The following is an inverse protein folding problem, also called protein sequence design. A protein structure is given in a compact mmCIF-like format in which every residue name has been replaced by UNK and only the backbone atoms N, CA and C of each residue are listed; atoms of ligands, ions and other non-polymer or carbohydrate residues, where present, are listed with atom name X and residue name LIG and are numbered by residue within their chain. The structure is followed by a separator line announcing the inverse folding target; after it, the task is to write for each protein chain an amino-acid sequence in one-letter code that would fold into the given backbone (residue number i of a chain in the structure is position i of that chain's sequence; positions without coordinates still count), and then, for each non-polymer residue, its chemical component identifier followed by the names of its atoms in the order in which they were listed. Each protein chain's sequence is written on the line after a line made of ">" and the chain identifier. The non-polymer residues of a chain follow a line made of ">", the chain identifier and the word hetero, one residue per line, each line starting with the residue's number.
data_IF_939841274359
#
_entry.id   IF_939841274359
#
_cell.length_a   1.000
_cell.length_b   1.000
_cell.length_c   1.000
_cell.angle_alpha   90.00
_cell.angle_beta   90.00
_cell.angle_gamma   90.00
#
_symmetry.space_group_name_H-M   'P 1'
#
loop_
_entity.id
_entity.type
_entity.pdbx_description
1 polymer ?
#
# COMPACT_ATOMS: atom_id res chain seq x y z
N UNK A 1 42.33 -4.54 -41.59
CA UNK A 1 41.66 -5.63 -41.24
C UNK A 1 40.06 -4.93 -40.53
N UNK A 2 39.14 -5.79 -40.78
CA UNK A 2 37.70 -5.22 -40.96
C UNK A 2 37.18 -5.07 -39.47
N UNK A 3 37.06 -3.65 -38.76
CA UNK A 3 36.11 -3.66 -37.50
C UNK A 3 35.19 -2.59 -37.92
N UNK A 4 34.28 -2.54 -38.83
CA UNK A 4 33.39 -1.61 -39.11
C UNK A 4 32.20 -2.29 -39.01
N UNK A 5 31.93 -3.61 -38.60
CA UNK A 5 30.69 -3.92 -38.89
C UNK A 5 29.26 -4.10 -37.82
N UNK A 6 29.70 -3.71 -36.61
CA UNK A 6 28.89 -3.63 -35.34
C UNK A 6 28.67 -2.26 -35.09
N UNK A 7 29.56 -1.35 -35.76
CA UNK A 7 29.24 0.40 -35.95
C UNK A 7 28.33 0.62 -36.85
N UNK A 8 28.52 0.00 -37.76
CA UNK A 8 27.45 0.03 -39.12
C UNK A 8 26.06 -0.35 -38.34
N UNK A 9 25.90 -1.37 -37.90
CA UNK A 9 24.70 -2.02 -37.55
C UNK A 9 24.08 -1.25 -36.55
N UNK A 10 24.33 -0.07 -35.33
CA UNK A 10 24.02 0.74 -34.80
C UNK A 10 23.52 2.16 -35.25
N UNK A 11 23.98 2.24 -36.80
CA UNK A 11 23.85 3.42 -37.79
C UNK A 11 22.14 4.03 -37.27
N UNK A 12 21.43 3.05 -37.75
CA UNK A 12 20.17 3.28 -38.30
C UNK A 12 19.33 3.59 -36.96
N UNK A 13 19.46 2.86 -36.08
CA UNK A 13 18.97 3.17 -34.58
C UNK A 13 19.40 3.98 -34.22
N UNK A 14 20.65 4.58 -34.00
CA UNK A 14 20.99 5.96 -33.35
C UNK A 14 21.03 7.22 -34.39
N UNK A 15 20.78 7.11 -36.16
CA UNK A 15 19.54 8.07 -36.46
C UNK A 15 18.77 7.96 -35.70
N UNK A 16 17.54 7.37 -35.66
CA UNK A 16 16.51 7.23 -34.91
C UNK A 16 16.15 8.03 -33.74
N UNK A 17 17.17 7.66 -32.74
CA UNK A 17 17.13 8.06 -31.38
C UNK A 17 17.60 9.19 -31.75
N UNK A 18 18.87 9.86 -32.18
CA UNK A 18 18.96 10.98 -32.24
C UNK A 18 18.10 12.07 -33.04
N UNK A 19 16.88 11.55 -33.91
CA UNK A 19 15.73 12.52 -34.31
C UNK A 19 14.82 12.49 -32.47
N UNK A 20 14.24 11.43 -32.31
CA UNK A 20 13.00 11.53 -31.57
C UNK A 20 13.97 12.75 -29.95
N UNK A 21 15.23 12.56 -29.91
CA UNK A 21 15.65 13.10 -28.98
C UNK A 21 16.36 14.53 -29.08
N UNK A 22 15.73 14.92 -30.60
CA UNK A 22 15.64 16.45 -30.57
C UNK A 22 15.09 17.51 -30.14
N UNK A 23 16.29 18.14 -29.36
CA UNK A 23 15.60 19.12 -28.44
C UNK A 23 15.75 19.28 -26.66
N UNK A 24 16.02 17.79 -27.10
CA UNK A 24 16.07 16.87 -24.97
C UNK A 24 17.33 16.65 -24.76
N UNK A 25 17.69 15.75 -25.50
CA UNK A 25 19.16 15.27 -25.93
C UNK A 25 20.09 15.57 -26.78
N UNK A 26 21.77 15.90 -26.58
CA UNK A 26 22.56 16.38 -27.46
C UNK A 26 22.98 14.66 -27.67
N UNK A 27 22.73 14.39 -28.84
CA UNK A 27 23.18 13.10 -29.15
C UNK A 27 24.06 14.01 -30.19
N UNK A 28 25.86 12.89 -30.00
CA UNK A 28 26.35 13.16 -30.92
C UNK A 28 27.17 12.10 -31.05
N UNK A 29 28.25 11.63 -32.47
CA UNK A 29 28.77 10.53 -32.83
C UNK A 29 30.53 11.15 -32.99
N UNK A 30 31.43 9.98 -32.73
CA UNK A 30 32.56 10.53 -32.90
C UNK A 30 33.05 9.46 -33.58
N UNK A 31 33.99 9.79 -34.97
CA UNK A 31 35.18 8.45 -35.34
C UNK A 31 36.57 8.20 -34.53
N UNK A 32 36.23 7.34 -33.82
CA UNK A 32 37.83 7.08 -33.00
C UNK A 32 39.01 6.49 -33.59
N UNK A 33 39.16 6.43 -35.42
CA UNK A 33 39.67 6.13 -36.44
C UNK A 33 40.84 7.25 -36.48
N UNK A 34 39.89 8.66 -36.60
CA UNK A 34 40.58 10.06 -36.70
C UNK A 34 40.74 10.49 -35.51
N UNK A 35 40.09 10.11 -34.36
CA UNK A 35 40.28 11.07 -32.88
C UNK A 35 40.78 9.59 -32.07
N UNK A 36 41.99 9.40 -32.00
CA UNK A 36 42.59 8.34 -31.78
C UNK A 36 42.64 8.37 -30.11
N UNK A 37 43.23 9.74 -29.90
CA UNK A 37 43.35 10.17 -28.33
C UNK A 37 41.94 10.17 -27.35
N UNK A 38 41.01 10.40 -28.04
CA UNK A 38 39.52 10.66 -27.38
C UNK A 38 39.26 9.67 -26.96
N UNK A 39 39.21 8.33 -27.26
CA UNK A 39 38.54 7.25 -26.56
C UNK A 39 39.55 6.62 -25.48
N UNK A 40 40.89 6.72 -25.61
CA UNK A 40 41.85 6.73 -24.45
C UNK A 40 41.39 7.46 -23.14
N UNK A 41 41.15 8.87 -23.16
CA UNK A 41 40.55 10.04 -22.14
C UNK A 41 39.84 9.68 -21.69
N UNK A 42 38.40 8.64 -22.41
CA UNK A 42 37.40 8.20 -21.38
C UNK A 42 36.91 6.94 -21.32
N UNK A 43 38.63 6.29 -21.32
CA UNK A 43 38.36 4.39 -21.20
C UNK A 43 37.65 3.65 -22.33
N UNK A 44 37.50 3.99 -23.48
CA UNK A 44 36.74 3.50 -24.60
C UNK A 44 37.91 2.26 -24.81
N UNK A 45 37.02 0.74 -24.62
CA UNK A 45 37.94 -0.08 -25.02
C UNK A 45 37.56 -1.06 -25.99
N UNK A 46 36.80 -0.78 -26.63
CA UNK A 46 35.78 -1.42 -27.46
C UNK A 46 34.83 -0.58 -28.22
N UNK A 47 34.75 -1.42 -29.38
CA UNK A 47 33.48 -0.66 -30.70
C UNK A 47 32.19 -1.28 -30.94
N UNK A 48 31.20 -0.50 -31.16
CA UNK A 48 30.66 0.52 -30.35
C UNK A 48 30.43 1.11 -29.36
N UNK A 49 31.30 2.11 -28.13
CA UNK A 49 30.76 2.55 -27.08
C UNK A 49 29.94 3.39 -26.80
N UNK A 50 28.66 3.17 -26.17
CA UNK A 50 27.96 4.72 -26.07
C UNK A 50 28.28 5.18 -24.74
N UNK A 51 28.41 6.17 -24.48
CA UNK A 51 28.87 7.06 -23.50
C UNK A 51 27.94 8.22 -23.24
N UNK A 52 27.10 8.17 -21.54
CA UNK A 52 26.33 9.50 -21.40
C UNK A 52 27.05 10.19 -20.40
N UNK A 53 26.91 11.47 -21.19
CA UNK A 53 27.67 12.63 -20.21
C UNK A 53 26.88 13.72 -19.22
N UNK A 54 26.92 13.47 -18.22
CA UNK A 54 26.17 13.70 -16.83
C UNK A 54 26.50 15.71 -17.03
N UNK A 55 25.67 16.00 -15.91
CA UNK A 55 26.64 17.60 -15.25
C UNK A 55 28.02 17.31 -15.48
N UNK A 56 28.62 16.55 -14.51
CA UNK A 56 30.15 16.22 -14.79
C UNK A 56 30.54 15.93 -16.20
N UNK A 57 31.66 16.47 -17.05
CA UNK A 57 31.49 16.22 -18.55
C UNK A 57 32.94 15.29 -18.47
N UNK A 58 33.78 15.23 -17.51
CA UNK A 58 35.04 14.82 -17.21
C UNK A 58 34.87 12.99 -16.85
N UNK A 59 33.15 12.47 -16.14
CA UNK A 59 33.05 10.99 -15.58
C UNK A 59 31.77 10.92 -16.32
N UNK A 60 32.06 10.42 -17.56
CA UNK A 60 30.71 10.22 -18.05
C UNK A 60 30.66 8.43 -17.59
N UNK A 61 29.24 8.36 -18.02
CA UNK A 61 28.68 7.03 -17.76
C UNK A 61 29.11 5.74 -19.00
N UNK A 62 29.22 4.71 -18.90
CA UNK A 62 28.84 4.04 -19.96
C UNK A 62 27.26 3.57 -19.94
N UNK A 63 26.80 3.78 -21.32
CA UNK A 63 25.57 3.15 -21.13
C UNK A 63 25.36 1.47 -21.68
N UNK A 64 24.95 0.93 -20.87
CA UNK A 64 24.62 -0.84 -21.23
C UNK A 64 23.66 -0.89 -21.51
N UNK A 65 22.42 -0.32 -22.00
CA UNK A 65 21.32 -0.76 -22.14
C UNK A 65 20.79 -1.57 -23.68
N UNK A 66 20.05 -1.55 -23.74
CA UNK A 66 19.68 -2.05 -25.11
C UNK A 66 19.92 -1.31 -26.65
N UNK A 67 20.90 -1.38 -27.43
CA UNK A 67 21.13 -1.12 -28.64
C UNK A 67 20.42 -0.73 -29.55
N UNK A 68 19.31 -0.71 -29.52
CA UNK A 68 17.93 0.30 -30.38
C UNK A 68 17.39 1.42 -30.58
N UNK A 69 16.45 2.25 -31.05
CA UNK A 69 16.29 3.39 -31.25
C UNK A 69 15.54 3.66 -29.74
N UNK A 70 15.01 2.69 -29.23
CA UNK A 70 13.82 2.62 -28.50
C UNK A 70 14.38 2.86 -27.06
N UNK A 71 15.75 1.73 -26.57
CA UNK A 71 16.31 2.11 -25.59
C UNK A 71 17.31 3.01 -25.62
N UNK A 72 17.95 3.53 -26.31
CA UNK A 72 18.77 4.73 -26.37
C UNK A 72 17.79 5.78 -25.97
N UNK A 73 16.84 5.79 -26.46
CA UNK A 73 15.52 7.17 -26.04
C UNK A 73 15.31 7.11 -24.78
N UNK A 74 14.87 5.77 -24.35
CA UNK A 74 15.01 5.76 -22.89
C UNK A 74 16.13 5.72 -21.87
N UNK A 75 17.33 5.02 -22.06
CA UNK A 75 18.37 5.53 -21.35
C UNK A 75 18.81 6.98 -21.61
N UNK A 76 18.79 8.05 -22.32
CA UNK A 76 19.14 9.25 -22.55
C UNK A 76 18.17 10.01 -21.58
N UNK A 77 16.30 9.56 -21.59
CA UNK A 77 16.11 10.25 -21.14
C UNK A 77 16.17 10.04 -19.40
N UNK A 78 15.93 9.09 -19.28
CA UNK A 78 16.46 8.46 -17.59
C UNK A 78 17.82 9.31 -17.13
N UNK A 79 19.35 9.78 -18.18
CA UNK A 79 19.92 10.06 -18.03
C UNK A 79 19.47 11.52 -17.27
N UNK A 80 18.74 12.71 -18.70
CA UNK A 80 18.55 13.75 -18.82
C UNK A 80 17.62 14.18 -17.29
N UNK A 81 17.01 13.11 -16.78
CA UNK A 81 15.76 12.97 -15.26
C UNK A 81 16.86 13.22 -14.66
N UNK A 82 17.85 12.67 -14.35
CA UNK A 82 18.91 12.51 -13.43
C UNK A 82 20.01 13.71 -13.06
N UNK A 83 19.97 14.45 -14.24
CA UNK A 83 20.47 15.38 -14.17
C UNK A 83 19.55 16.52 -13.79
N UNK A 84 18.40 16.74 -14.19
CA UNK A 84 17.44 17.67 -13.61
C UNK A 84 17.28 17.74 -12.11
N UNK A 85 17.59 16.21 -11.47
CA UNK A 85 16.94 16.15 -10.03
C UNK A 85 18.28 16.39 -9.27
N UNK A 86 20.11 16.16 -9.97
CA UNK A 86 20.81 16.38 -9.24
C UNK A 86 21.21 17.85 -9.29
N UNK A 87 20.96 18.35 -10.21
CA UNK A 87 20.67 20.20 -10.38
C UNK A 87 19.69 20.77 -9.64
N UNK A 88 18.48 20.37 -8.89
CA UNK A 88 17.72 20.47 -8.24
C UNK A 88 18.25 20.68 -6.68
N UNK A 89 18.85 19.81 -7.05
CA UNK A 89 19.31 18.99 -5.79
C UNK A 89 20.70 19.68 -4.91
N UNK A 90 20.88 21.02 -5.49
CA UNK A 90 21.69 21.67 -5.24
C UNK A 90 23.35 21.17 -4.76
N UNK A 91 23.67 19.74 -5.57
CA UNK A 91 24.90 19.13 -5.04
C UNK A 91 25.92 19.59 -6.09
N UNK A 92 26.09 20.70 -6.40
CA UNK A 92 27.43 21.33 -6.93
C UNK A 92 28.67 21.69 -5.89
N UNK A 93 29.71 20.34 -6.21
CA UNK A 93 30.98 20.91 -5.97
C UNK A 93 31.08 20.83 -4.30
N UNK A 94 31.74 19.62 -3.51
CA UNK A 94 33.18 19.51 -3.27
C UNK A 94 33.59 18.68 -2.44
N UNK A 95 35.08 18.52 -2.71
CA UNK A 95 35.53 17.12 -2.23
C UNK A 95 36.50 17.54 -0.82
N UNK A 96 36.09 16.40 -0.61
CA UNK A 96 36.78 15.73 1.41
C UNK A 96 36.74 14.61 1.43
N UNK A 97 38.39 14.03 1.86
CA UNK A 97 38.17 12.67 1.99
C UNK A 97 38.44 12.30 3.34
N UNK A 98 38.32 10.65 3.84
CA UNK A 98 38.39 9.89 4.74
C UNK A 98 38.43 8.58 4.46
N UNK A 99 39.82 7.82 4.09
CA UNK A 99 40.27 6.05 4.42
C UNK A 99 39.53 6.52 5.42
N UNK A 100 39.15 4.98 6.20
CA UNK A 100 38.65 3.58 5.21
C UNK A 100 38.21 2.28 6.06
N UNK A 101 37.37 1.55 5.92
CA UNK A 101 37.89 0.13 6.14
C UNK A 101 37.28 -0.87 5.27
N UNK A 102 38.27 -1.50 4.37
CA UNK A 102 38.55 -2.62 3.08
C UNK A 102 37.54 -3.56 3.37
N UNK A 103 36.66 -3.90 2.74
CA UNK A 103 35.99 -5.41 2.35
C UNK A 103 35.88 -5.47 0.79
N UNK A 104 36.68 -6.46 0.29
CA UNK A 104 36.51 -6.72 -1.08
C UNK A 104 35.42 -7.67 -1.44
N UNK A 105 34.49 -7.46 -1.95
CA UNK A 105 34.00 -7.05 -3.19
C UNK A 105 32.85 -7.76 -4.32
N UNK A 106 32.45 -6.78 -4.53
CA UNK A 106 31.51 -7.13 -5.77
C UNK A 106 30.28 -6.12 -5.97
N UNK A 107 30.47 -4.96 -6.02
CA UNK A 107 29.43 -3.96 -6.30
C UNK A 107 28.66 -3.76 -7.22
N UNK A 108 27.37 -3.75 -7.67
CA UNK A 108 26.72 -3.67 -8.28
C UNK A 108 25.98 -2.64 -7.12
N UNK A 109 26.04 -0.83 -7.89
CA UNK A 109 25.16 -0.17 -7.29
C UNK A 109 24.16 0.53 -8.25
N UNK A 110 22.99 -0.10 -8.34
CA UNK A 110 21.90 0.10 -8.62
C UNK A 110 20.84 -0.42 -7.84
N UNK A 111 20.86 -0.87 -6.51
CA UNK A 111 19.94 -1.19 -6.02
C UNK A 111 19.13 -1.06 -4.40
N UNK A 112 19.12 -0.08 -4.27
CA UNK A 112 19.33 1.12 -2.78
C UNK A 112 17.85 0.53 -2.13
N UNK A 113 16.85 0.28 -2.68
CA UNK A 113 15.84 -0.26 -2.30
C UNK A 113 15.26 -1.75 -2.39
N UNK A 114 16.24 -2.14 -2.70
CA UNK A 114 16.69 -4.00 -2.72
C UNK A 114 16.95 -3.92 -1.50
N UNK A 115 16.28 -5.41 -0.40
CA UNK A 115 16.88 -5.08 1.05
C UNK A 115 17.51 -6.53 0.82
N UNK A 116 19.12 -6.58 1.10
CA UNK A 116 19.83 -7.43 1.41
C UNK A 116 19.60 -8.32 2.36
N UNK A 117 18.76 -9.82 2.27
CA UNK A 117 18.55 -10.58 3.87
C UNK A 117 19.54 -11.99 3.59
N UNK A 118 19.52 -12.26 4.65
CA UNK A 118 20.83 -13.19 5.42
C UNK A 118 19.95 -14.17 6.47
N UNK A 119 20.24 -15.49 6.63
CA UNK A 119 19.96 -16.12 7.66
C UNK A 119 20.04 -15.33 8.60
N UNK A 120 20.34 -14.41 9.32
CA UNK A 120 20.19 -13.80 10.37
C UNK A 120 18.98 -12.40 10.49
N UNK A 121 18.95 -12.18 9.92
CA UNK A 121 17.97 -11.51 9.74
C UNK A 121 16.42 -11.34 8.82
N UNK A 122 16.64 -12.29 8.35
CA UNK A 122 15.51 -12.99 7.54
C UNK A 122 14.15 -13.07 8.48
N UNK A 123 14.08 -13.63 9.99
CA UNK A 123 13.12 -13.45 10.45
C UNK A 123 12.48 -12.15 11.12
N UNK A 124 13.63 -11.64 11.55
CA UNK A 124 13.31 -10.40 11.79
C UNK A 124 12.86 -9.22 11.43
N UNK A 125 12.58 -9.02 9.66
CA UNK A 125 12.74 -8.08 8.61
C UNK A 125 11.82 -8.80 7.37
N UNK A 126 11.79 -9.74 7.56
CA UNK A 126 10.57 -10.25 6.64
C UNK A 126 9.56 -10.88 7.57
N UNK A 127 9.48 -12.28 8.50
CA UNK A 127 8.81 -12.77 9.46
C UNK A 127 8.00 -11.90 10.45
N UNK A 128 8.72 -11.14 11.40
CA UNK A 128 8.48 -10.01 12.34
C UNK A 128 7.97 -9.36 11.65
N UNK A 129 7.91 -8.78 10.73
CA UNK A 129 7.04 -7.33 9.19
C UNK A 129 5.43 -7.99 9.51
N UNK A 130 5.19 -6.43 9.52
CA UNK A 130 3.88 -6.31 8.95
C UNK A 130 3.47 -6.06 7.40
N UNK A 131 4.67 -5.97 7.01
CA UNK A 131 4.73 -4.98 5.40
C UNK A 131 4.55 -7.03 4.59
N UNK A 132 4.15 -6.77 3.53
CA UNK A 132 3.97 -7.67 2.38
C UNK A 132 5.22 -7.70 1.76
N UNK A 133 5.99 -8.86 1.45
CA UNK A 133 7.70 -9.50 0.95
C UNK A 133 7.37 -9.44 -0.14
N UNK A 134 8.53 -9.81 -1.28
CA UNK A 134 9.07 -10.63 -2.23
C UNK A 134 10.29 -10.77 -2.02
N UNK A 135 10.58 -11.76 -2.24
CA UNK A 135 12.12 -12.43 -1.65
C UNK A 135 12.45 -13.17 -2.96
N UNK A 136 13.71 -12.41 -3.35
CA UNK A 136 14.83 -13.30 -4.65
C UNK A 136 15.56 -14.07 -3.75
N UNK A 137 15.24 -15.49 -3.78
CA UNK A 137 16.65 -16.62 -3.61
C UNK A 137 17.31 -16.40 -4.88
N UNK A 138 18.68 -16.26 -4.67
CA UNK A 138 19.65 -16.22 -6.32
C UNK A 138 20.99 -16.55 -5.91
N UNK A 139 21.59 -16.32 -7.05
CA UNK A 139 23.38 -17.25 -7.21
C UNK A 139 24.30 -16.06 -7.78
N UNK A 140 25.29 -15.56 -7.19
CA UNK A 140 26.12 -14.65 -8.01
C UNK A 140 26.19 -15.08 -9.48
N UNK A 141 26.97 -16.21 -9.39
CA UNK A 141 26.95 -16.86 -10.90
C UNK A 141 26.17 -17.19 -11.99
N UNK A 142 25.02 -17.20 -11.53
CA UNK A 142 23.35 -17.45 -12.21
C UNK A 142 23.06 -16.56 -13.14
N UNK A 143 23.30 -17.01 -14.28
CA UNK A 143 22.89 -15.92 -15.59
C UNK A 143 21.57 -15.50 -15.51
N UNK A 144 20.55 -15.87 -15.35
CA UNK A 144 18.87 -15.65 -15.40
C UNK A 144 18.78 -14.33 -13.94
N UNK A 145 19.79 -14.91 -13.18
CA UNK A 145 19.68 -13.83 -11.78
C UNK A 145 19.88 -12.47 -11.88
N UNK A 146 21.06 -12.27 -12.79
CA UNK A 146 21.92 -11.34 -13.08
C UNK A 146 21.20 -10.60 -13.96
N UNK A 147 19.87 -11.26 -15.11
CA UNK A 147 19.08 -10.78 -15.78
C UNK A 147 18.22 -10.11 -15.32
N UNK A 148 17.46 -10.88 -14.34
CA UNK A 148 15.89 -10.03 -13.13
C UNK A 148 16.72 -9.13 -12.39
N UNK A 149 18.23 -9.11 -12.32
CA UNK A 149 18.57 -7.87 -10.85
C UNK A 149 18.12 -6.52 -11.41
N UNK A 150 18.31 -6.01 -12.65
CA UNK A 150 17.86 -4.65 -12.85
C UNK A 150 16.70 -4.44 -12.88
N UNK A 151 15.23 -5.87 -13.19
CA UNK A 151 14.08 -5.48 -13.26
C UNK A 151 13.62 -5.53 -11.77
N UNK A 152 14.59 -6.45 -10.88
CA UNK A 152 13.89 -6.49 -9.50
C UNK A 152 14.53 -4.88 -8.54
N UNK A 153 15.87 -4.89 -8.82
CA UNK A 153 15.53 -2.96 -8.23
C UNK A 153 14.78 -1.95 -9.08
N UNK A 154 14.15 -2.07 -9.87
CA UNK A 154 13.20 -0.73 -10.50
C UNK A 154 12.19 -1.68 -10.16
N UNK A 155 11.29 -2.47 -9.81
CA UNK A 155 10.16 -3.08 -9.03
C UNK A 155 10.53 -2.14 -7.94
N UNK A 156 11.84 -2.50 -7.10
CA UNK A 156 11.56 -2.07 -5.83
C UNK A 156 11.99 -0.70 -5.57
N UNK A 157 12.08 0.07 -6.35
CA UNK A 157 12.24 1.26 -6.17
C UNK A 157 10.60 1.85 -6.79
N UNK A 158 9.56 1.25 -7.76
CA UNK A 158 8.89 1.39 -7.86
C UNK A 158 7.58 1.36 -6.63
N UNK A 159 7.88 0.54 -5.99
CA UNK A 159 7.13 -0.34 -4.68
C UNK A 159 7.58 0.18 -3.83
N UNK A 160 8.52 0.94 -3.47
CA UNK A 160 8.66 1.66 -2.47
C UNK A 160 7.79 2.35 -1.22
N UNK A 161 7.58 1.74 -0.26
CA UNK A 161 6.15 2.18 1.00
C UNK A 161 5.15 0.82 0.79
N UNK A 162 4.94 0.21 -0.31
CA UNK A 162 3.97 -0.27 -0.46
C UNK A 162 4.11 -2.20 -0.19
N UNK A 163 5.65 -2.63 -1.22
CA UNK A 163 5.79 -3.51 -0.99
C UNK A 163 7.44 -3.67 -1.33
N UNK A 164 7.84 -4.39 0.15
CA UNK A 164 9.27 -4.63 0.23
C UNK A 164 9.55 -5.76 -0.37
N UNK A 165 11.22 -5.27 -1.31
CA UNK A 165 11.92 -6.49 -2.27
C UNK A 165 13.08 -6.93 -1.30
N UNK A 166 13.39 -8.11 -1.35
CA UNK A 166 14.39 -8.35 -0.43
C UNK A 166 15.28 -9.82 -1.31
N UNK A 167 16.44 -9.49 -1.31
CA UNK A 167 17.50 -10.94 -1.91
C UNK A 167 18.41 -11.58 -1.16
N UNK A 168 18.38 -12.37 -1.30
CA UNK A 168 18.99 -13.50 -0.24
C UNK A 168 20.16 -14.28 -1.49
N UNK A 169 21.24 -14.05 -1.04
CA UNK A 169 22.12 -14.98 -2.02
C UNK A 169 21.93 -16.98 -1.33
N UNK A 170 21.25 -17.74 -1.72
CA UNK A 170 21.25 -19.17 -1.60
C UNK A 170 22.82 -19.80 -1.62
N UNK A 171 23.45 -19.39 -2.03
CA UNK A 171 24.90 -20.09 -2.39
C UNK A 171 25.32 -20.31 -0.59
N UNK A 172 25.49 -18.85 0.07
CA UNK A 172 25.67 -18.58 1.05
C UNK A 172 24.78 -18.96 2.12
N UNK A 173 23.65 -18.07 2.25
CA UNK A 173 22.39 -18.25 3.56
C UNK A 173 21.56 -19.95 2.91
N UNK A 174 22.33 -20.63 3.06
CA UNK A 174 21.54 -22.27 2.87
C UNK A 174 20.29 -22.17 3.63
N UNK A 175 20.65 -22.05 5.13
CA UNK A 175 19.40 -22.17 6.28
C UNK A 175 18.02 -22.17 5.69
N UNK A 176 17.82 -20.50 5.23
CA UNK A 176 16.56 -19.94 4.92
C UNK A 176 15.95 -20.46 3.34
N UNK A 177 17.42 -20.54 2.84
CA UNK A 177 16.74 -21.62 0.84
C UNK A 177 16.24 -22.96 1.47
N UNK A 178 17.39 -23.68 2.05
CA UNK A 178 16.43 -25.27 2.85
C UNK A 178 15.04 -25.17 2.93
N UNK A 179 14.79 -23.79 3.89
CA UNK A 179 13.85 -23.78 4.77
C UNK A 179 12.27 -23.67 3.36
N UNK A 180 12.70 -22.98 2.79
CA UNK A 180 12.00 -22.54 1.75
C UNK A 180 11.91 -23.51 0.99
N UNK A 181 12.31 -24.19 0.56
CA UNK A 181 12.66 -25.61 -0.58
C UNK A 181 12.95 -25.03 -1.77
N UNK A 182 14.37 -23.91 -2.12
CA UNK A 182 14.45 -23.15 -3.03
C UNK A 182 15.42 -24.52 -4.03
N UNK A 183 15.20 -25.10 -4.94
CA UNK A 183 15.86 -26.00 -5.65
C UNK A 183 16.59 -25.36 -6.90
N UNK A 184 16.14 -24.57 -7.51
CA UNK A 184 16.73 -23.43 -8.11
C UNK A 184 16.98 -21.93 -8.50
N UNK A 185 17.48 -21.42 -9.24
CA UNK A 185 17.67 -20.02 -9.39
C UNK A 185 17.19 -18.98 -10.44
N UNK A 186 16.76 -18.17 -10.19
CA UNK A 186 16.02 -17.49 -9.28
C UNK A 186 14.55 -18.14 -8.77
N UNK A 187 15.04 -18.29 -7.73
CA UNK A 187 13.28 -18.69 -7.24
C UNK A 187 12.53 -16.86 -6.19
N UNK A 188 11.38 -17.44 -6.86
CA UNK A 188 10.79 -15.68 -5.99
C UNK A 188 10.02 -16.08 -5.29
N UNK A 189 9.75 -15.83 -3.83
CA UNK A 189 8.90 -16.19 -2.61
C UNK A 189 8.31 -14.67 -2.40
N UNK A 190 6.72 -15.34 -1.86
CA UNK A 190 5.72 -14.00 -1.46
C UNK A 190 5.39 -14.59 0.04
N UNK A 191 5.58 -13.74 0.50
CA UNK A 191 4.97 -13.42 2.05
C UNK A 191 4.01 -12.19 2.04
N UNK A 192 2.63 -12.54 2.66
CA UNK A 192 2.08 -11.89 2.97
C UNK A 192 2.08 -10.42 3.93
N UNK A 193 0.77 -9.60 4.20
CA UNK A 193 1.32 -8.74 4.92
C UNK A 193 0.80 -9.36 6.35
N UNK A 194 1.15 -8.56 7.13
CA UNK A 194 0.35 -8.86 8.42
C UNK A 194 0.82 -10.02 9.42
N UNK A 195 0.72 -10.64 10.41
CA UNK A 195 1.19 -11.67 10.87
C UNK A 195 1.36 -12.92 10.19
N UNK A 196 2.63 -13.28 10.31
CA UNK A 196 3.23 -14.52 9.20
C UNK A 196 3.31 -15.64 10.05
N UNK A 197 3.03 -17.08 9.64
CA UNK A 197 3.49 -18.21 10.46
C UNK A 197 4.59 -19.31 9.84
N UNK A 198 5.27 -18.12 8.69
CA UNK A 198 6.46 -19.16 8.11
C UNK A 198 5.28 -19.41 6.87
N UNK A 199 4.35 -18.90 6.72
CA UNK A 199 4.02 -19.70 5.30
C UNK A 199 4.53 -18.67 3.99
N UNK A 200 4.80 -19.34 3.17
CA UNK A 200 4.89 -18.41 1.73
C UNK A 200 4.45 -19.02 0.49
N UNK A 201 4.03 -18.32 -0.55
CA UNK A 201 3.94 -18.71 -2.28
C UNK A 201 4.76 -18.77 -3.01
N UNK A 202 4.97 -19.40 -3.66
CA UNK A 202 5.87 -18.94 -5.13
C UNK A 202 5.49 -18.09 -6.12
N UNK A 203 6.14 -16.93 -6.26
CA UNK A 203 6.03 -15.80 -7.33
C UNK A 203 5.46 -16.70 -8.91
N UNK A 204 4.33 -16.36 -9.25
CA UNK A 204 4.12 -16.97 -10.46
C UNK A 204 3.89 -16.05 -11.79
N UNK A 205 4.48 -14.66 -11.71
CA UNK A 205 4.68 -13.57 -12.69
C UNK A 205 5.30 -13.65 -13.48
N UNK A 206 5.48 -12.07 -14.29
CA UNK A 206 6.31 -12.39 -15.65
C UNK A 206 7.70 -11.55 -14.98
N UNK A 207 9.13 -11.56 -15.26
CA UNK A 207 10.48 -11.20 -14.38
C UNK A 207 10.96 -10.22 -15.00
N UNK A 208 9.58 -8.64 -15.20
CA UNK A 208 9.95 -7.83 -16.24
C UNK A 208 9.30 -6.52 -14.92
N UNK A 209 10.07 -5.81 -14.82
CA UNK A 209 9.65 -4.36 -13.80
C UNK A 209 8.47 -4.29 -13.44
N UNK A 210 7.28 -3.76 -14.58
CA UNK A 210 6.26 -3.41 -14.97
C UNK A 210 5.20 -4.90 -14.63
N UNK A 211 5.53 -6.22 -14.83
CA UNK A 211 5.13 -7.33 -14.36
C UNK A 211 5.11 -7.88 -13.00
N UNK A 212 6.12 -7.89 -12.17
CA UNK A 212 6.81 -7.84 -10.69
C UNK A 212 5.70 -6.70 -10.15
N UNK A 213 5.51 -5.37 -10.26
CA UNK A 213 4.77 -4.51 -9.79
C UNK A 213 3.65 -4.47 -10.21
N UNK A 214 3.18 -4.40 -11.04
CA UNK A 214 1.48 -5.24 -11.16
C UNK A 214 1.18 -6.29 -10.26
N UNK A 215 1.90 -7.53 -10.43
CA UNK A 215 1.45 -8.42 -9.72
C UNK A 215 1.46 -8.52 -8.19
N UNK A 216 2.76 -7.68 -7.79
CA UNK A 216 2.57 -6.81 -6.13
C UNK A 216 1.58 -6.23 -5.79
N UNK A 217 0.82 -5.44 -6.36
CA UNK A 217 0.12 -4.43 -6.47
C UNK A 217 -1.16 -4.99 -6.39
N UNK A 218 -1.61 -6.14 -7.03
CA UNK A 218 -3.03 -7.26 -7.08
C UNK A 218 -2.88 -8.11 -6.46
N UNK A 219 -1.56 -8.09 -5.48
CA UNK A 219 -1.66 -9.02 -4.69
C UNK A 219 -1.87 -8.03 -3.12
N UNK A 220 -1.08 -7.12 -3.14
CA UNK A 220 -1.34 -6.13 -1.75
C UNK A 220 -2.60 -5.79 -1.70
N UNK A 221 -3.33 -5.81 -2.97
CA UNK A 221 -4.83 -5.29 -3.02
C UNK A 221 -6.07 -6.55 -2.30
N UNK A 222 -5.19 -7.83 -2.50
CA UNK A 222 -5.41 -8.96 -1.94
C UNK A 222 -5.58 -9.13 -0.50
N UNK A 223 -4.54 -8.92 0.17
CA UNK A 223 -3.82 -8.82 1.27
C UNK A 223 -4.56 -6.95 2.35
N UNK A 224 -5.31 -6.34 1.88
CA UNK A 224 -5.92 -5.95 2.50
C UNK A 224 -6.32 -6.05 3.75
N UNK A 225 -5.87 -6.00 4.83
CA UNK A 225 -6.27 -6.72 6.74
C UNK A 225 -7.55 -6.26 6.72
N UNK A 226 -8.65 -7.28 7.11
CA UNK A 226 -10.07 -6.92 7.65
C UNK A 226 -10.32 -5.87 8.12
N UNK A 227 -11.08 -4.96 7.88
CA UNK A 227 -11.38 -3.82 8.99
C UNK A 227 -11.78 -3.53 10.27
N UNK A 228 -11.04 -3.24 11.41
CA UNK A 228 -11.49 -3.63 12.81
C UNK A 228 -12.97 -2.14 13.05
N UNK A 229 -14.10 -2.92 13.54
CA UNK A 229 -15.52 -2.69 13.91
C UNK A 229 -15.25 -1.84 14.72
N UNK A 230 -15.39 -0.99 15.19
CA UNK A 230 -14.56 -0.47 16.36
C UNK A 230 -16.49 0.57 17.60
N UNK A 231 -16.57 0.33 18.54
CA UNK A 231 -17.67 0.72 18.94
C UNK A 231 -17.35 2.67 19.15
N UNK A 232 -18.04 3.45 18.74
CA UNK A 232 -18.01 4.59 19.09
C UNK A 232 -18.29 5.23 20.26
N UNK A 233 -17.49 4.96 20.95
CA UNK A 233 -16.79 5.66 22.90
C UNK A 233 -16.76 6.95 23.00
N UNK A 234 -15.94 7.64 21.93
CA UNK A 234 -15.85 9.12 21.86
C UNK A 234 -15.57 9.69 20.48
N UNK A 235 -15.46 11.32 20.20
CA UNK A 235 -15.05 11.84 18.84
C UNK A 235 -13.93 11.44 18.06
N UNK A 236 -13.28 10.35 18.68
CA UNK A 236 -11.91 10.47 17.98
C UNK A 236 -11.93 9.39 17.08
N UNK A 237 -12.98 8.14 17.54
CA UNK A 237 -12.78 6.98 17.16
C UNK A 237 -14.43 7.35 16.03
N UNK A 238 -14.97 7.97 15.87
CA UNK A 238 -15.98 8.33 14.69
C UNK A 238 -14.81 9.48 13.43
N UNK A 239 -14.07 10.31 13.90
CA UNK A 239 -13.83 10.81 13.45
C UNK A 239 -12.23 10.16 12.63
N UNK A 240 -11.42 9.41 13.00
CA UNK A 240 -10.86 8.18 12.45
C UNK A 240 -11.00 7.18 11.46
N UNK A 241 -12.74 7.03 11.87
CA UNK A 241 -13.39 5.87 11.33
C UNK A 241 -13.84 6.45 9.67
N UNK A 242 -14.24 8.20 9.83
CA UNK A 242 -14.88 8.59 8.74
C UNK A 242 -13.58 9.80 8.09
N UNK A 243 -12.85 9.93 8.74
CA UNK A 243 -11.66 11.07 7.90
C UNK A 243 -10.70 10.51 6.99
N UNK A 244 -9.80 9.71 7.82
CA UNK A 244 -9.44 8.54 7.45
C UNK A 244 -9.86 8.11 6.00
N UNK A 245 -10.70 7.66 5.96
CA UNK A 245 -11.73 6.81 4.45
C UNK A 245 -12.71 7.76 3.44
N UNK A 246 -12.56 6.76 2.27
CA UNK A 246 -13.59 7.91 1.74
C UNK A 246 -14.69 7.33 2.36
N UNK A 247 -15.40 6.36 2.97
CA UNK A 247 -16.84 6.25 3.17
C UNK A 247 -16.50 5.62 4.54
N UNK A 248 -17.41 6.08 5.75
CA UNK A 248 -17.45 5.13 6.73
C UNK A 248 -18.89 4.82 6.85
N UNK A 249 -18.96 3.39 7.45
CA UNK A 249 -20.47 2.79 7.61
C UNK A 249 -20.71 2.66 9.27
N UNK A 250 -21.67 3.07 9.44
CA UNK A 250 -22.16 3.99 10.99
C UNK A 250 -23.29 2.74 11.15
N UNK A 251 -23.31 2.00 11.81
CA UNK A 251 -24.51 0.69 12.70
C UNK A 251 -24.55 1.79 13.69
N UNK A 252 -25.71 1.53 13.97
CA UNK A 252 -26.29 1.81 15.56
C UNK A 252 -27.09 0.76 15.81
N UNK A 253 -26.98 -0.45 16.94
CA UNK A 253 -27.52 -1.82 17.24
C UNK A 253 -27.99 -0.96 18.34
N UNK A 254 -29.42 -2.36 18.10
CA UNK A 254 -30.17 -1.96 19.50
C UNK A 254 -29.98 -1.87 21.17
N UNK A 255 -30.23 -1.04 21.50
CA UNK A 255 -30.15 -1.24 23.24
C UNK A 255 -29.72 -2.53 23.53
N UNK A 256 -28.60 -2.72 24.70
CA UNK A 256 -28.30 -3.87 25.43
C UNK A 256 -29.59 -5.00 25.73
N UNK A 257 -30.84 -3.85 26.66
CA UNK A 257 -31.52 -4.36 27.67
C UNK A 257 -32.44 -5.41 26.32
N UNK A 258 -32.54 -5.01 25.30
CA UNK A 258 -33.31 -5.50 24.29
C UNK A 258 -32.97 -6.39 23.43
N UNK A 259 -31.08 -6.79 23.35
CA UNK A 259 -30.76 -7.09 22.28
C UNK A 259 -30.15 -8.38 22.78
N UNK A 260 -29.43 -8.06 23.95
CA UNK A 260 -28.84 -8.92 24.70
C UNK A 260 -27.41 -9.09 24.42
N UNK A 261 -26.49 -10.32 24.77
CA UNK A 261 -25.15 -10.07 24.12
C UNK A 261 -24.65 -10.89 23.13
N UNK A 262 -25.66 -11.63 23.66
CA UNK A 262 -25.78 -12.71 21.78
C UNK A 262 -26.07 -12.02 20.61
N UNK A 263 -27.66 -11.02 20.94
CA UNK A 263 -28.02 -10.38 19.54
C UNK A 263 -27.34 -9.85 18.85
N UNK A 264 -26.72 -9.15 19.87
CA UNK A 264 -25.51 -7.81 19.58
C UNK A 264 -24.07 -8.39 18.86
N UNK A 265 -23.80 -9.38 19.38
CA UNK A 265 -22.70 -10.35 18.52
C UNK A 265 -22.81 -10.83 17.07
N UNK A 266 -24.24 -11.02 17.44
CA UNK A 266 -24.77 -11.57 15.94
C UNK A 266 -24.94 -10.68 14.90
N UNK A 267 -25.23 -9.21 15.57
CA UNK A 267 -25.11 -8.33 14.52
C UNK A 267 -23.49 -7.90 13.81
N UNK A 268 -23.15 -7.82 14.85
CA UNK A 268 -21.42 -7.56 14.73
C UNK A 268 -20.77 -8.50 14.05
N UNK A 269 -20.71 -10.14 13.84
CA UNK A 269 -20.61 -11.29 13.44
C UNK A 269 -20.71 -10.44 11.69
N UNK A 270 -22.05 -9.84 11.57
CA UNK A 270 -22.92 -9.85 9.91
C UNK A 270 -21.62 -8.43 9.19
N UNK A 271 -21.54 -7.41 9.86
CA UNK A 271 -20.75 -6.23 10.07
C UNK A 271 -19.22 -7.02 9.57
N UNK A 272 -18.62 -7.99 10.84
CA UNK A 272 -17.23 -8.34 10.16
C UNK A 272 -17.06 -9.29 8.87
N UNK A 273 -18.32 -10.18 8.85
CA UNK A 273 -18.06 -10.55 7.26
C UNK A 273 -18.21 -9.62 6.25
N UNK A 274 -19.28 -8.81 6.09
CA UNK A 274 -19.24 -7.87 5.23
C UNK A 274 -17.95 -7.04 5.32
N UNK A 275 -17.71 -6.36 6.22
CA UNK A 275 -15.93 -5.66 6.73
C UNK A 275 -15.25 -6.33 5.81
N UNK A 276 -14.87 -7.54 6.11
CA UNK A 276 -14.08 -8.05 5.14
C UNK A 276 -13.95 -8.89 3.79
N UNK A 277 -15.24 -8.83 3.33
CA UNK A 277 -15.78 -8.74 2.35
C UNK A 277 -15.60 -7.59 1.44
N UNK A 278 -15.90 -6.36 1.66
CA UNK A 278 -15.71 -5.16 1.25
C UNK A 278 -14.32 -4.71 1.48
N UNK A 279 -13.42 -5.17 2.49
CA UNK A 279 -12.00 -5.13 2.69
C UNK A 279 -10.84 -4.20 1.55
N UNK A 280 -11.19 -4.15 0.33
CA UNK A 280 -10.34 -3.89 -1.00
C UNK A 280 -11.46 -2.27 -0.97
N UNK A 281 -12.19 -2.29 -0.47
CA UNK A 281 -12.41 -0.57 -0.49
C UNK A 281 -12.09 0.74 0.49
N UNK A 282 -11.27 -0.57 1.52
CA UNK A 282 -11.22 0.61 2.65
C UNK A 282 -11.49 1.51 3.45
N UNK A 283 -13.12 1.34 3.78
CA UNK A 283 -13.97 2.15 4.46
C UNK A 283 -13.85 1.58 5.67
N UNK A 284 -13.87 2.79 6.58
CA UNK A 284 -14.18 3.08 7.75
C UNK A 284 -15.45 2.31 8.64
N UNK A 285 -15.41 1.52 9.66
CA UNK A 285 -16.42 0.63 10.53
C UNK A 285 -16.33 1.05 11.74
N UNK A 286 -17.87 1.33 11.88
CA UNK A 286 -18.19 1.92 13.25
C UNK A 286 -19.97 1.46 13.64
N UNK A 287 -19.70 1.29 15.14
CA UNK A 287 -20.63 0.82 15.41
C UNK A 287 -21.36 1.26 16.74
N UNK A 288 -22.72 2.10 17.53
CA UNK A 288 -22.87 2.56 18.53
C UNK A 288 -24.11 1.94 19.22
N UNK A 289 -24.36 1.86 20.06
CA UNK A 289 -25.69 1.52 20.85
C UNK A 289 -27.18 2.56 20.75
N UNK A 290 -28.42 2.01 20.56
CA UNK A 290 -28.83 2.81 20.06
C UNK A 290 -29.74 4.00 21.78
N UNK A 291 -29.82 4.94 21.29
CA UNK A 291 -29.93 5.90 22.02
C UNK A 291 -28.59 6.95 22.73
N UNK A 292 -27.54 5.47 22.56
CA UNK A 292 -26.25 6.69 23.21
C UNK A 292 -25.45 7.93 22.88
N UNK A 293 -25.96 7.84 21.40
CA UNK A 293 -25.56 9.40 20.75
C UNK A 293 -26.84 9.63 19.93
N UNK A 294 -27.84 10.39 20.74
CA UNK A 294 -28.95 11.20 19.66
C UNK A 294 -28.44 12.15 18.88
N UNK A 295 -27.77 13.09 19.04
CA UNK A 295 -27.23 13.66 18.06
C UNK A 295 -26.80 13.45 16.98
N UNK A 296 -25.78 11.99 16.95
CA UNK A 296 -25.72 11.65 15.47
C UNK A 296 -26.45 10.45 14.98
N UNK A 297 -27.41 10.21 15.93
CA UNK A 297 -28.44 9.78 14.97
C UNK A 297 -29.45 10.24 14.50
N UNK A 298 -30.01 11.38 14.82
CA UNK A 298 -30.53 12.92 14.74
C UNK A 298 -30.20 13.24 13.20
N UNK A 299 -29.00 13.15 13.05
CA UNK A 299 -27.68 13.66 12.13
C UNK A 299 -28.02 13.10 10.81
N UNK A 300 -28.29 11.58 10.72
CA UNK A 300 -28.03 10.20 10.29
C UNK A 300 -29.51 10.14 9.93
N UNK A 301 -30.46 10.70 10.30
CA UNK A 301 -31.57 10.08 9.96
C UNK A 301 -32.10 9.03 10.51
N UNK A 302 -31.88 8.34 11.68
CA UNK A 302 -31.82 7.02 12.04
C UNK A 302 -32.77 7.32 13.26
N UNK A 303 -33.38 6.01 13.97
CA UNK A 303 -33.79 5.67 14.79
C UNK A 303 -35.70 5.94 14.42
N UNK A 304 -36.21 6.53 13.25
CA UNK A 304 -37.13 6.60 13.00
C UNK A 304 -38.07 5.47 12.35
N UNK A 305 -37.00 4.12 11.84
CA UNK A 305 -37.64 3.25 11.82
C UNK A 305 -37.03 2.06 12.58
N UNK A 306 -37.13 2.50 13.64
CA UNK A 306 -36.35 1.44 14.45
C UNK A 306 -35.03 1.40 14.61
N UNK A 307 -34.63 0.14 15.42
CA UNK A 307 -32.86 -0.43 15.39
C UNK A 307 -33.07 -1.76 15.50
N UNK A 308 -32.02 -2.85 14.47
CA UNK A 308 -30.58 -2.10 14.31
C UNK A 308 -30.80 -1.07 12.70
N UNK A 309 -29.63 -0.14 12.55
CA UNK A 309 -30.17 0.68 11.39
C UNK A 309 -28.39 0.73 11.39
N UNK A 310 -28.17 1.39 9.64
CA UNK A 310 -27.24 1.21 9.53
C UNK A 310 -27.11 2.60 8.23
N UNK A 311 -25.84 3.74 8.65
CA UNK A 311 -25.86 4.63 7.27
C UNK A 311 -23.82 4.59 6.77
N UNK A 312 -23.91 5.03 5.41
CA UNK A 312 -22.67 5.26 4.69
C UNK A 312 -22.44 6.69 4.62
N UNK A 313 -21.29 7.09 5.37
CA UNK A 313 -21.12 8.32 5.77
C UNK A 313 -19.97 8.94 4.49
N UNK A 314 -19.87 9.88 3.88
CA UNK A 314 -18.87 10.82 3.34
C UNK A 314 -18.70 12.27 4.00
N UNK A 315 -17.98 12.21 5.08
CA UNK A 315 -17.22 13.26 5.44
C UNK A 315 -16.78 14.06 4.75
N UNK A 316 -16.07 14.06 3.58
CA UNK A 316 -15.54 15.08 2.53
C UNK A 316 -16.97 15.65 1.87
N UNK A 317 -17.85 14.85 1.55
CA UNK A 317 -19.32 15.40 0.73
C UNK A 317 -20.00 16.08 1.74
N UNK A 318 -20.11 15.45 3.00
CA UNK A 318 -21.19 15.88 4.11
C UNK A 318 -22.00 15.51 3.60
N UNK A 319 -22.04 14.06 2.83
CA UNK A 319 -23.44 13.65 2.53
C UNK A 319 -23.34 11.76 3.00
N UNK A 320 -24.21 11.37 3.44
CA UNK A 320 -24.74 9.85 4.17
C UNK A 320 -26.09 9.22 2.67
N UNK A 321 -26.00 8.25 2.86
CA UNK A 321 -26.70 7.55 2.56
C UNK A 321 -27.41 5.94 3.53
N UNK A 322 -28.76 5.99 3.64
CA UNK A 322 -29.19 5.27 4.81
C UNK A 322 -29.71 4.11 3.98
N UNK A 323 -29.53 2.98 4.90
CA UNK A 323 -29.77 1.62 4.45
C UNK A 323 -31.70 1.73 4.40
N UNK A 324 -31.72 1.34 3.16
CA UNK A 324 -33.05 1.28 3.14
C UNK A 324 -33.64 -0.52 3.37
N UNK A 325 -33.25 -1.10 3.12
CA UNK A 325 -33.60 -2.98 3.39
C UNK A 325 -33.11 -3.45 4.68
N UNK A 326 -33.33 -4.47 4.75
CA UNK A 326 -33.29 -5.39 5.98
C UNK A 326 -31.42 -5.08 6.48
N UNK A 327 -31.72 -5.14 7.54
CA UNK A 327 -30.26 -5.37 8.58
C UNK A 327 -30.02 -7.00 8.28
N UNK A 328 -29.62 -7.22 7.51
CA UNK A 328 -29.12 -8.56 7.57
C UNK A 328 -27.86 -8.86 6.60
N UNK A 329 -26.90 -10.02 6.78
CA UNK A 329 -26.20 -10.04 5.57
C UNK A 329 -26.40 -9.93 3.73
N UNK A 330 -27.82 -10.17 3.61
CA UNK A 330 -27.99 -9.99 2.39
C UNK A 330 -28.60 -8.04 1.86
N UNK A 331 -29.36 -7.54 2.66
CA UNK A 331 -29.76 -6.64 2.77
C UNK A 331 -28.34 -5.47 2.87
N UNK A 332 -27.73 -5.85 3.80
CA UNK A 332 -26.39 -5.00 4.15
C UNK A 332 -25.54 -5.02 2.25
N UNK A 333 -25.47 -6.25 1.98
CA UNK A 333 -24.41 -6.74 1.23
C UNK A 333 -25.08 -6.08 -0.35
N UNK A 334 -26.39 -5.66 -0.43
CA UNK A 334 -26.88 -5.50 -1.69
C UNK A 334 -26.51 -3.98 -1.61
N UNK A 335 -27.25 -3.07 -0.08
CA UNK A 335 -26.67 -1.73 -0.29
C UNK A 335 -25.28 -1.44 -0.53
N UNK A 336 -23.87 -2.02 0.35
CA UNK A 336 -22.86 -1.65 0.23
C UNK A 336 -22.43 -1.93 -1.24
N UNK A 337 -22.85 -3.05 -2.14
CA UNK A 337 -22.53 -2.81 -3.59
C UNK A 337 -22.93 -1.93 -4.08
N UNK A 338 -24.41 -1.22 -3.93
CA UNK A 338 -24.66 -0.31 -4.98
C UNK A 338 -23.64 0.70 -4.55
N UNK A 339 -23.03 1.35 -3.65
CA UNK A 339 -22.31 2.48 -2.98
C UNK A 339 -21.13 1.84 -3.69
N UNK A 340 -20.20 1.21 -3.75
CA UNK A 340 -18.86 0.60 -4.38
C UNK A 340 -19.14 1.12 -6.07
N UNK A 341 -20.21 0.96 -6.78
CA UNK A 341 -20.47 1.35 -8.23
C UNK A 341 -20.76 2.86 -7.62
N UNK A 342 -20.80 3.94 -7.17
CA UNK A 342 -21.38 5.41 -6.80
C UNK A 342 -22.95 5.20 -7.10
N UNK A 343 -23.75 4.40 -7.00
CA UNK A 343 -25.01 4.21 -6.68
C UNK A 343 -25.66 4.12 -5.59
N UNK A 344 -27.17 4.64 -5.59
CA UNK A 344 -27.64 4.82 -4.10
C UNK A 344 -28.58 6.56 -4.23
N UNK A 345 -29.32 6.73 -3.04
CA UNK A 345 -29.55 7.93 -2.45
C UNK A 345 -28.82 8.03 -1.49
N UNK A 346 -28.46 9.78 -1.91
CA UNK A 346 -28.07 10.48 -0.94
C UNK A 346 -28.77 11.36 -0.02
N UNK A 347 -28.40 11.81 1.47
CA UNK A 347 -29.04 13.13 1.89
C UNK A 347 -27.52 13.66 2.44
N UNK A 348 -27.90 15.51 2.38
CA UNK A 348 -26.84 16.16 3.06
C UNK A 348 -26.66 15.68 4.57
N UNK A 349 -25.62 15.71 5.44
CA UNK A 349 -25.61 15.41 6.53
C UNK A 349 -26.14 17.40 7.52
N UNK A 350 -26.97 17.28 8.27
CA UNK A 350 -27.50 18.32 9.36
C UNK A 350 -26.20 19.18 9.62
N UNK A 351 -26.29 20.25 9.28
CA UNK A 351 -25.24 21.24 9.40
C UNK A 351 -23.88 21.33 8.88
N UNK A 352 -24.24 20.64 7.88
CA UNK A 352 -22.27 20.06 7.29
C UNK A 352 -21.30 19.70 8.14
N UNK A 353 -21.52 19.27 8.88
CA UNK A 353 -20.70 18.20 9.74
C UNK A 353 -20.64 17.30 10.30
N UNK A 354 -19.38 16.29 10.62
CA UNK A 354 -19.66 15.19 11.66
C UNK A 354 -20.51 15.96 12.84
N UNK A 355 -21.63 14.82 13.04
CA UNK A 355 -22.08 14.59 14.49
C UNK A 355 -21.20 14.80 15.61
N UNK A 356 -21.57 15.42 16.75
CA UNK A 356 -20.85 15.25 18.04
C UNK A 356 -21.45 14.02 18.46
N UNK A 357 -20.42 13.15 19.45
CA UNK A 357 -20.81 11.84 20.20
C UNK A 357 -20.29 12.21 21.41
N UNK A 358 -21.22 11.71 22.33
CA UNK A 358 -21.01 11.54 23.92
C UNK A 358 -19.76 10.51 23.82
N UNK A 359 -19.09 11.02 25.43
CA UNK A 359 -17.80 9.94 26.10
C UNK A 359 -18.80 9.05 26.68
N UNK A 360 -18.99 7.59 26.15
CA UNK A 360 -19.04 7.06 26.79
C UNK A 360 -18.27 5.47 27.22
N UNK A 361 -18.37 4.64 28.25
CA UNK A 361 -17.69 3.17 28.01
C UNK A 361 -17.92 2.62 27.31
N UNK A 362 -16.93 1.73 26.83
CA UNK A 362 -16.84 0.50 26.02
C UNK A 362 -17.74 -0.33 26.52
N UNK A 363 -18.47 -1.34 25.69
CA UNK A 363 -19.22 -2.19 26.08
C UNK A 363 -18.44 -3.27 26.53
N UNK A 364 -18.78 -4.02 28.07
CA UNK A 364 -18.16 -4.58 28.82
C UNK A 364 -18.18 -6.17 27.86
N UNK A 365 -19.02 -6.40 26.75
CA UNK A 365 -19.35 -7.63 26.59
C UNK A 365 -20.13 -8.85 26.71
N UNK A 366 -20.98 -7.85 27.76
CA UNK A 366 -22.12 -8.74 29.01
C UNK A 366 -23.48 -8.15 28.51
N UNK A 367 -24.10 -9.19 29.16
CA UNK A 367 -25.93 -8.83 28.95
C UNK A 367 -26.44 -7.58 29.56
N UNK A 368 -27.41 -6.98 29.01
CA UNK A 368 -27.44 -5.47 30.02
C UNK A 368 -28.44 -6.25 31.56
N UNK A 369 -28.14 -5.68 32.51
CA UNK A 369 -28.20 -5.82 33.99
C UNK A 369 -29.35 -4.41 33.95
N UNK A 370 -30.80 -4.52 34.27
CA UNK A 370 -31.66 -3.19 34.67
C UNK A 370 -31.13 -3.31 36.12
N UNK A 371 -30.81 -1.62 35.91
CA UNK A 371 -30.46 -0.91 37.21
C UNK A 371 -31.56 -1.14 38.23
N UNK A 372 -31.61 -1.77 39.14
CA UNK A 372 -32.86 -1.75 40.45
C UNK A 372 -32.73 -0.44 40.93
N UNK A 373 -33.47 0.58 40.30
CA UNK A 373 -34.18 1.96 41.04
C UNK A 373 -34.30 1.65 42.13
N UNK A 374 -33.78 1.67 43.22
CA UNK A 374 -34.41 1.98 44.52
C UNK A 374 -35.44 2.96 44.46
N UNK A 375 -36.23 2.94 44.21
CA UNK A 375 -37.76 3.79 44.19
C UNK A 375 -38.19 3.69 45.48
N UNK A 376 -37.57 4.37 46.43
CA UNK A 376 -38.35 4.36 47.99
C UNK A 376 -39.70 4.88 47.78
N UNK A 377 -40.78 4.17 46.97
CA UNK A 377 -42.28 4.76 47.24
C UNK A 377 -42.84 4.98 48.46
N UNK A 378 -42.13 5.21 49.69
CA UNK A 378 -42.47 5.15 50.93
C UNK A 378 -43.54 6.34 51.38
N UNK A 379 -43.48 7.45 50.44
CA UNK A 379 -43.62 8.62 50.76
C UNK A 379 -45.26 9.53 50.10
N UNK A 380 -45.51 8.45 49.22
CA UNK A 380 -46.92 8.48 48.98
C UNK A 380 -47.90 7.94 50.12
N UNK A 381 -48.50 9.65 51.02
CA UNK A 381 -49.42 9.42 51.89
C UNK A 381 -50.90 9.70 50.88
N UNK A 382 -51.18 8.41 50.94
CA UNK A 382 -52.84 8.70 50.25
C UNK A 382 -53.25 9.50 51.32
N UNK A 383 -53.64 10.64 51.70
CA UNK A 383 -54.46 11.54 52.45
C UNK A 383 -55.92 10.76 51.79
N UNK A 384 -56.21 10.21 53.19
CA UNK A 384 -57.86 9.23 53.26
C UNK A 384 -58.63 10.62 52.58
N UNK A 385 -59.29 10.58 51.62
CA UNK A 385 -60.35 11.39 51.64
C UNK A 385 -61.89 10.74 52.31
N UNK A 386 -61.91 11.75 53.55
CA UNK A 386 -63.02 11.76 54.09
C UNK A 386 -64.42 10.63 53.78
N UNK A 387 -64.94 9.95 53.91
CA UNK A 387 -66.07 9.48 54.39
C UNK A 387 -66.51 10.24 55.53
N UNK A 388 -67.51 11.49 55.15
CA UNK A 388 -68.62 11.97 55.43
C UNK A 388 -68.76 12.92 54.64
N UNK A 389 -69.82 12.83 53.58
CA UNK A 389 -71.17 13.31 53.68
C UNK A 389 -72.16 13.06 52.71
N UNK A 390 -73.30 12.29 53.78
CA UNK A 390 -74.53 11.69 53.45
C UNK A 390 -75.73 12.69 53.43
#
# INVERSE_FOLDING_TARGET
>A
MHHGGHCQALTADWKKAATALKGVVKVGAVNADEHQGLGGQYGVKGFPTIKIFGADKFKPSDYQGARTAQGIVEGALSAAQSMVKSRLSGKGGSSGGGEGSKSSGSGSSDGKDVVELTDSNFESLVLNSDDMWLVEFFAPWCGHCKNLAPHWSSAASELKGKVKLGALDATVHTVMANRYGVRGYPTIKFFPSGKKDGESTEYDGGRTSGDIVRWALDKLAENVAPPEIHQITDSSVLQTACDDHQLCIVSVLPHILDCQSKCRNDYLKVLRKLGEKYRKQVWGWVWAEAGQHLELEENLDIGGFGYPALAAVNSRKMKFSLLRGSFSETGINEFLRELSYGKGSTAPLKNAQLPKVENVDPWDGKDGVLQVEDDDVSDVELDDLDKDEL
#
